data_IF_716235109668
#
_entry.id   IF_716235109668
#
_cell.length_a   1.000
_cell.length_b   1.000
_cell.length_c   1.000
_cell.angle_alpha   90.00
_cell.angle_beta   90.00
_cell.angle_gamma   90.00
#
_symmetry.space_group_name_H-M   'P 1'
#
loop_
_entity.id
_entity.type
_entity.pdbx_description
1 polymer ?
#
# COMPACT_ATOMS: atom_id res chain seq x y z
N UNK A 1 -55.46 38.07 -32.23
CA UNK A 1 -55.73 37.91 -30.65
C UNK A 1 -55.64 37.08 -30.28
N UNK A 2 -54.72 36.52 -30.15
CA UNK A 2 -54.05 35.36 -29.36
C UNK A 2 -55.22 34.18 -28.59
N UNK A 3 -55.13 33.08 -28.98
CA UNK A 3 -55.08 31.74 -28.29
C UNK A 3 -54.62 32.13 -26.67
N UNK A 4 -55.81 31.90 -25.54
CA UNK A 4 -55.05 31.29 -24.29
C UNK A 4 -54.99 30.06 -24.53
N UNK A 5 -53.91 29.64 -24.07
CA UNK A 5 -53.54 28.43 -23.16
C UNK A 5 -53.26 28.51 -21.75
N UNK A 6 -53.93 27.28 -21.54
CA UNK A 6 -53.83 26.94 -19.84
C UNK A 6 -52.34 26.82 -19.46
N UNK A 7 -51.50 26.99 -18.88
CA UNK A 7 -50.33 26.93 -18.74
C UNK A 7 -50.65 26.19 -17.49
N UNK A 8 -50.50 24.64 -17.62
CA UNK A 8 -50.13 23.58 -16.50
C UNK A 8 -49.08 24.11 -16.29
N UNK A 9 -48.40 24.66 -15.01
CA UNK A 9 -47.44 25.09 -14.12
C UNK A 9 -46.98 22.94 -13.72
N UNK A 10 -46.54 22.80 -14.82
CA UNK A 10 -45.27 21.48 -14.21
C UNK A 10 -44.27 21.92 -13.15
N UNK A 11 -44.82 21.03 -11.84
CA UNK A 11 -44.40 21.48 -10.62
C UNK A 11 -42.62 20.76 -10.99
N UNK A 12 -41.78 21.24 -10.96
CA UNK A 12 -39.98 20.83 -11.03
C UNK A 12 -40.26 20.73 -10.05
N UNK A 13 -40.48 19.56 -9.28
CA UNK A 13 -39.89 18.99 -8.32
C UNK A 13 -37.94 18.52 -8.25
N UNK A 14 -37.52 19.75 -7.89
CA UNK A 14 -35.99 19.86 -8.24
C UNK A 14 -35.35 18.97 -6.43
N UNK A 15 -35.70 17.64 -6.23
CA UNK A 15 -35.65 17.19 -5.25
C UNK A 15 -33.79 17.30 -5.05
N UNK A 16 -33.43 18.41 -4.30
CA UNK A 16 -32.57 18.38 -3.96
C UNK A 16 -32.03 17.14 -2.72
N UNK A 17 -31.70 15.95 -3.61
CA UNK A 17 -31.27 15.28 -2.26
C UNK A 17 -30.31 15.78 -1.37
N UNK A 18 -30.43 15.79 -0.12
CA UNK A 18 -29.89 16.36 1.06
C UNK A 18 -29.11 15.03 1.23
N UNK A 19 -27.80 15.18 0.56
CA UNK A 19 -27.15 13.76 1.35
C UNK A 19 -26.79 14.04 2.18
N UNK A 20 -26.69 13.42 3.54
CA UNK A 20 -26.46 12.95 4.50
C UNK A 20 -25.04 12.53 4.46
N UNK A 21 -24.12 13.86 4.73
CA UNK A 21 -22.66 13.76 5.02
C UNK A 21 -22.30 12.50 5.79
N UNK A 22 -21.36 11.97 5.79
CA UNK A 22 -20.73 10.78 6.01
C UNK A 22 -20.03 11.24 8.02
N UNK A 23 -20.48 10.40 8.55
CA UNK A 23 -20.61 10.95 10.10
C UNK A 23 -18.99 10.84 10.27
N UNK A 24 -17.73 11.61 11.23
CA UNK A 24 -16.92 11.82 11.00
C UNK A 24 -16.06 10.16 11.89
N UNK A 25 -17.16 9.79 12.72
CA UNK A 25 -16.70 8.64 13.54
C UNK A 25 -16.42 7.88 12.42
N UNK A 26 -17.28 7.10 11.21
CA UNK A 26 -17.85 6.28 9.97
C UNK A 26 -15.95 6.33 9.55
N UNK A 27 -15.94 7.63 8.99
CA UNK A 27 -14.50 8.45 8.46
C UNK A 27 -13.44 7.88 9.18
N UNK A 28 -13.45 7.95 10.37
CA UNK A 28 -12.02 7.22 11.10
C UNK A 28 -12.22 5.92 10.71
N UNK A 29 -13.37 5.34 11.53
CA UNK A 29 -13.39 3.54 11.16
C UNK A 29 -13.14 2.72 9.84
N UNK A 30 -13.50 3.95 8.84
CA UNK A 30 -13.08 3.39 7.62
C UNK A 30 -11.53 3.39 7.50
N UNK A 31 -10.69 4.35 7.63
CA UNK A 31 -9.68 4.53 7.48
C UNK A 31 -8.99 3.71 7.85
N UNK A 32 -9.28 3.24 9.10
CA UNK A 32 -8.13 1.97 9.76
C UNK A 32 -8.55 0.70 9.28
N UNK A 33 -9.58 0.41 8.75
CA UNK A 33 -9.49 -0.74 7.94
C UNK A 33 -8.56 -1.19 6.82
N UNK A 34 -7.65 -0.44 6.47
CA UNK A 34 -6.49 -0.83 5.59
C UNK A 34 -5.25 -0.94 6.20
N UNK A 35 -5.28 -0.48 7.87
CA UNK A 35 -3.95 -0.34 8.40
C UNK A 35 -3.25 -1.67 8.43
N UNK A 36 -4.19 -3.03 8.39
CA UNK A 36 -3.29 -4.25 8.65
C UNK A 36 -2.76 -4.64 7.45
N UNK A 37 -2.82 -4.12 6.45
CA UNK A 37 -1.90 -4.33 4.60
C UNK A 37 -1.09 -3.27 5.20
N UNK A 38 -1.28 -2.17 5.49
CA UNK A 38 -0.24 -0.85 5.42
C UNK A 38 1.01 -1.59 6.24
N UNK A 39 0.89 -2.22 7.63
CA UNK A 39 1.62 -2.38 8.20
C UNK A 39 2.54 -3.85 7.75
N UNK A 40 1.98 -5.02 7.57
CA UNK A 40 2.41 -6.14 6.51
C UNK A 40 2.85 -5.07 5.06
N UNK A 41 2.75 -4.22 4.06
CA UNK A 41 3.25 -3.49 3.10
C UNK A 41 4.77 -3.24 3.44
N UNK A 42 4.35 -2.44 4.55
CA UNK A 42 6.13 -1.64 5.32
C UNK A 42 7.17 -2.97 4.91
N UNK A 43 7.15 -3.95 5.77
CA UNK A 43 7.35 -4.97 6.44
C UNK A 43 7.94 -5.60 4.84
N UNK A 44 6.73 -6.34 4.52
CA UNK A 44 7.27 -6.70 3.19
C UNK A 44 7.94 -6.39 1.97
N UNK A 45 7.80 -4.78 1.71
CA UNK A 45 8.93 -4.08 0.40
C UNK A 45 9.72 -3.53 1.33
N UNK A 46 10.11 -3.37 2.65
CA UNK A 46 11.26 -2.74 3.06
C UNK A 46 12.50 -3.63 3.39
N UNK A 47 11.61 -4.71 4.25
CA UNK A 47 12.33 -5.92 4.58
C UNK A 47 12.45 -7.30 4.90
N UNK A 48 11.74 -7.63 3.80
CA UNK A 48 11.76 -9.53 3.03
C UNK A 48 13.15 -9.39 2.28
N UNK A 49 13.35 -8.94 1.66
CA UNK A 49 15.08 -9.23 1.10
C UNK A 49 16.02 -9.10 2.11
N UNK A 50 16.37 -8.36 3.01
CA UNK A 50 16.75 -8.15 4.51
C UNK A 50 16.75 -9.96 5.03
N UNK A 51 15.38 -9.63 5.43
CA UNK A 51 15.33 -11.03 5.90
C UNK A 51 15.86 -12.64 5.43
N UNK A 52 15.63 -12.66 4.33
CA UNK A 52 15.78 -13.57 3.54
C UNK A 52 17.05 -13.90 3.46
N UNK A 53 17.61 -13.09 2.74
CA UNK A 53 19.02 -12.87 2.70
C UNK A 53 20.42 -12.94 3.68
N UNK A 54 19.83 -12.21 4.59
CA UNK A 54 20.72 -11.77 5.83
C UNK A 54 20.34 -12.45 7.07
N UNK A 55 19.38 -12.87 7.20
CA UNK A 55 18.73 -13.53 8.40
C UNK A 55 18.23 -14.86 7.77
N UNK A 56 18.00 -15.30 6.86
CA UNK A 56 17.76 -17.25 6.71
C UNK A 56 18.83 -17.36 5.42
N UNK A 57 19.91 -16.51 5.19
CA UNK A 57 20.71 -16.87 4.37
C UNK A 57 21.04 -17.69 3.36
N UNK A 58 19.36 -17.07 2.20
CA UNK A 58 19.04 -17.05 1.15
C UNK A 58 19.91 -16.69 -0.18
N UNK A 59 20.77 -17.23 -1.14
CA UNK A 59 21.14 -16.81 -2.21
C UNK A 59 20.37 -15.70 -2.43
N UNK A 60 21.47 -14.74 -3.54
CA UNK A 60 20.11 -13.58 -4.03
C UNK A 60 19.50 -13.88 -4.49
N UNK A 61 19.52 -14.32 -5.70
CA UNK A 61 18.77 -15.24 -6.42
C UNK A 61 17.38 -15.89 -5.93
N UNK A 62 17.88 -16.90 -4.52
CA UNK A 62 16.48 -17.36 -4.26
C UNK A 62 15.51 -15.96 -3.31
N UNK A 63 16.07 -15.37 -2.96
CA UNK A 63 15.75 -14.24 -1.89
C UNK A 63 14.56 -13.45 -3.09
N UNK A 64 15.30 -13.05 -4.10
CA UNK A 64 14.78 -12.05 -4.84
C UNK A 64 13.33 -13.15 -6.26
N UNK A 65 13.91 -14.23 -5.84
CA UNK A 65 12.95 -15.16 -6.94
C UNK A 65 11.73 -15.35 -5.79
N UNK A 66 12.02 -15.32 -4.35
CA UNK A 66 10.59 -15.11 -3.28
C UNK A 66 9.61 -14.23 -3.87
N UNK A 67 10.12 -13.08 -3.66
CA UNK A 67 9.71 -11.69 -3.98
C UNK A 67 8.86 -11.64 -5.20
N UNK A 68 9.49 -12.01 -6.70
CA UNK A 68 8.53 -12.17 -7.56
C UNK A 68 7.40 -12.72 -7.39
N UNK A 69 7.32 -14.15 -7.18
CA UNK A 69 6.90 -15.24 -6.86
C UNK A 69 5.28 -14.67 -5.94
N UNK A 70 5.58 -13.55 -5.21
CA UNK A 70 4.99 -12.50 -4.28
C UNK A 70 4.45 -11.72 -5.43
N UNK A 71 4.79 -11.04 -6.01
CA UNK A 71 4.48 -10.21 -7.48
C UNK A 71 3.82 -10.41 -8.57
N UNK A 72 3.42 -12.23 -8.48
CA UNK A 72 2.84 -12.89 -9.57
C UNK A 72 1.62 -13.08 -8.89
N UNK A 73 1.89 -13.74 -7.48
CA UNK A 73 0.40 -14.31 -6.84
C UNK A 73 -0.43 -12.69 -6.66
N UNK A 74 -0.04 -11.39 -6.27
CA UNK A 74 -0.59 -10.36 -6.48
C UNK A 74 -1.36 -9.96 -7.57
N UNK A 75 -0.77 -9.83 -8.82
CA UNK A 75 -1.15 -9.68 -10.33
C UNK A 75 -2.39 -11.01 -10.65
N UNK A 76 -2.11 -11.63 -10.02
CA UNK A 76 -3.48 -12.55 -10.19
C UNK A 76 -4.30 -12.85 -9.35
N UNK A 77 -4.00 -12.23 -8.03
CA UNK A 77 -5.13 -12.17 -7.19
C UNK A 77 -5.97 -11.03 -7.21
N UNK A 78 -5.36 -10.65 -7.65
CA UNK A 78 -6.29 -8.65 -7.88
C UNK A 78 -7.28 -8.68 -8.86
N UNK A 79 -7.37 -9.17 -9.88
CA UNK A 79 -8.31 -9.10 -10.81
C UNK A 79 -9.44 -10.36 -10.59
N UNK A 80 -8.82 -11.55 -10.02
CA UNK A 80 -9.52 -12.63 -9.04
C UNK A 80 -10.48 -12.15 -8.08
N UNK A 81 -10.12 -11.49 -7.28
CA UNK A 81 -10.63 -10.73 -5.96
C UNK A 81 -12.23 -10.07 -6.43
N UNK A 82 -11.53 -8.56 -7.53
CA UNK A 82 -12.03 -7.61 -7.86
C UNK A 82 -13.53 -8.52 -8.93
N UNK A 83 -13.05 -9.45 -9.66
CA UNK A 83 -14.39 -10.14 -10.54
C UNK A 83 -15.41 -10.78 -9.65
N UNK A 84 -14.97 -11.65 -8.21
CA UNK A 84 -15.15 -12.55 -7.47
C UNK A 84 -16.21 -11.78 -6.54
N UNK A 85 -15.67 -10.49 -5.89
CA UNK A 85 -16.28 -9.64 -4.52
C UNK A 85 -17.20 -8.77 -5.57
N UNK A 86 -17.18 -8.72 -6.96
CA UNK A 86 -18.41 -7.96 -7.17
C UNK A 86 -19.87 -8.58 -7.77
N UNK A 87 -19.41 -10.11 -7.83
CA UNK A 87 -20.47 -10.92 -7.82
C UNK A 87 -21.46 -11.00 -6.92
N UNK A 88 -22.56 -11.03 -6.88
CA UNK A 88 -23.96 -11.49 -5.75
C UNK A 88 -23.64 -13.21 -5.33
N UNK A 89 -22.67 -13.10 -4.63
CA UNK A 89 -22.41 -14.60 -4.32
C UNK A 89 -23.37 -15.31 -3.18
N UNK A 90 -24.15 -16.43 -3.26
CA UNK A 90 -24.80 -17.14 -2.34
C UNK A 90 -23.90 -17.91 -1.27
N UNK A 91 -22.79 -16.88 -0.81
CA UNK A 91 -21.74 -17.36 0.28
C UNK A 91 -22.34 -16.88 1.65
N UNK A 92 -22.58 -18.29 2.47
CA UNK A 92 -22.99 -18.29 3.59
C UNK A 92 -22.85 -17.10 4.59
N UNK A 93 -21.70 -16.27 4.30
CA UNK A 93 -21.42 -15.35 5.23
C UNK A 93 -22.09 -14.23 4.78
N UNK A 94 -22.89 -14.20 3.90
CA UNK A 94 -23.65 -12.88 3.00
C UNK A 94 -24.73 -12.04 3.78
N UNK A 95 -24.78 -12.64 5.17
CA UNK A 95 -25.48 -12.04 5.75
C UNK A 95 -24.55 -10.79 6.46
N UNK A 96 -23.25 -10.99 6.48
CA UNK A 96 -22.22 -9.82 6.77
C UNK A 96 -21.62 -8.28 6.17
N UNK A 97 -22.38 -8.89 4.84
CA UNK A 97 -21.84 -7.95 4.05
C UNK A 97 -20.98 -8.23 2.96
N UNK A 98 -21.35 -7.96 1.62
CA UNK A 98 -20.43 -8.84 0.73
C UNK A 98 -18.76 -8.18 0.60
N UNK A 99 -18.74 -7.22 0.47
CA UNK A 99 -17.45 -6.24 0.66
C UNK A 99 -17.09 -7.03 2.18
N UNK A 100 -17.25 -6.69 3.16
CA UNK A 100 -16.92 -7.33 4.64
C UNK A 100 -16.30 -8.51 4.97
N UNK A 101 -17.30 -9.35 3.80
CA UNK A 101 -16.70 -10.70 3.72
C UNK A 101 -15.47 -11.09 3.32
N UNK A 102 -15.39 -10.19 1.97
CA UNK A 102 -13.82 -10.68 1.50
C UNK A 102 -12.48 -9.86 2.10
N UNK A 103 -13.39 -8.66 2.76
CA UNK A 103 -12.25 -7.75 3.61
C UNK A 103 -11.67 -8.95 5.03
N UNK A 104 -12.60 -9.56 5.79
CA UNK A 104 -12.19 -11.08 6.58
C UNK A 104 -11.58 -11.91 6.37
N UNK A 105 -11.91 -12.49 5.07
CA UNK A 105 -11.26 -13.62 4.54
C UNK A 105 -9.61 -13.05 4.40
N UNK A 106 -9.81 -11.70 3.78
CA UNK A 106 -8.14 -11.26 2.98
C UNK A 106 -7.63 -11.40 4.68
N UNK A 107 -8.30 -10.74 5.73
CA UNK A 107 -7.38 -10.61 7.15
C UNK A 107 -7.63 -11.92 7.44
N UNK A 108 -7.99 -12.89 7.60
CA UNK A 108 -7.45 -14.09 7.89
C UNK A 108 -6.72 -14.70 7.45
N UNK A 109 -6.46 -14.74 6.00
CA UNK A 109 -5.36 -14.59 5.45
C UNK A 109 -4.07 -14.41 5.44
N UNK A 110 -3.76 -13.23 5.94
CA UNK A 110 -2.67 -11.92 5.79
C UNK A 110 -1.86 -12.55 7.79
N UNK A 111 -3.62 -12.26 8.71
CA UNK A 111 -2.98 -13.15 10.12
C UNK A 111 -2.05 -14.65 9.91
N UNK A 112 -3.17 -15.34 9.12
CA UNK A 112 -2.81 -16.47 9.10
C UNK A 112 -1.30 -16.91 8.56
N UNK A 113 -0.87 -16.13 7.38
CA UNK A 113 0.52 -16.18 6.70
C UNK A 113 1.48 -15.27 6.79
N UNK A 114 1.19 -14.29 7.24
CA UNK A 114 2.33 -13.16 7.45
C UNK A 114 3.58 -13.73 8.65
N UNK A 115 3.33 -13.96 9.64
CA UNK A 115 3.98 -14.27 10.73
C UNK A 115 5.39 -15.49 10.04
N UNK A 116 4.68 -16.29 9.23
CA UNK A 116 5.02 -17.48 8.71
C UNK A 116 6.23 -17.38 7.78
N UNK A 117 5.73 -15.64 6.95
CA UNK A 117 7.29 -15.14 6.41
C UNK A 117 8.31 -14.76 6.60
N UNK A 118 8.17 -14.29 8.27
CA UNK A 118 8.94 -13.49 8.76
C UNK A 118 9.63 -14.61 9.82
N UNK A 119 9.49 -15.68 10.02
CA UNK A 119 9.96 -17.04 10.72
C UNK A 119 10.58 -17.59 10.40
N UNK A 120 12.03 -18.10 10.93
CA UNK A 120 12.51 -19.82 11.00
C UNK A 120 11.53 -20.81 10.00
N UNK A 121 11.80 -21.49 8.92
CA UNK A 121 11.14 -22.10 8.82
C UNK A 121 11.32 -23.56 9.21
N UNK A 122 9.84 -23.59 9.55
CA UNK A 122 9.87 -24.89 10.52
C UNK A 122 9.87 -26.29 10.10
N UNK A 123 10.17 -26.74 11.13
CA UNK A 123 11.17 -28.21 11.12
C UNK A 123 12.07 -28.43 9.36
N UNK A 124 12.56 -27.28 9.66
CA UNK A 124 13.15 -27.33 7.89
C UNK A 124 14.88 -27.30 8.07
N UNK A 125 15.53 -28.47 9.56
CA UNK A 125 16.69 -27.93 9.91
C UNK A 125 17.47 -29.12 9.20
N UNK A 126 18.27 -28.97 8.38
CA UNK A 126 19.12 -29.27 7.54
C UNK A 126 18.27 -29.61 6.48
N UNK A 127 17.62 -29.51 5.38
CA UNK A 127 16.20 -29.43 4.51
C UNK A 127 17.14 -28.49 3.51
N UNK A 128 17.17 -28.93 2.28
CA UNK A 128 17.45 -28.35 1.03
C UNK A 128 17.08 -26.93 0.48
N UNK A 129 17.80 -26.03 0.23
CA UNK A 129 17.04 -24.88 0.02
C UNK A 129 15.77 -24.73 -1.16
N UNK A 130 15.59 -25.33 -2.11
CA UNK A 130 14.06 -25.63 -2.62
C UNK A 130 12.96 -26.01 -1.77
N UNK A 131 13.24 -27.18 -0.98
CA UNK A 131 11.94 -27.15 0.17
C UNK A 131 11.95 -26.02 1.10
N UNK A 132 12.70 -25.32 1.21
CA UNK A 132 12.39 -24.29 2.09
C UNK A 132 11.72 -22.99 1.41
N UNK A 133 12.19 -22.67 0.23
CA UNK A 133 11.77 -21.46 -0.99
C UNK A 133 9.97 -22.75 -1.04
N UNK A 134 9.80 -23.82 -1.45
CA UNK A 134 8.18 -24.16 -1.46
C UNK A 134 7.79 -24.01 -0.45
N UNK A 135 8.23 -23.99 1.00
CA UNK A 135 7.33 -23.92 2.12
C UNK A 135 7.11 -22.35 2.20
N UNK A 136 8.44 -21.19 2.11
CA UNK A 136 8.19 -19.74 1.83
C UNK A 136 6.45 -19.36 1.04
N UNK A 137 6.76 -20.37 -0.27
CA UNK A 137 6.01 -19.80 -1.15
C UNK A 137 4.73 -20.04 -1.12
N UNK A 138 4.08 -21.33 -0.28
CA UNK A 138 3.03 -21.08 -0.15
C UNK A 138 1.99 -19.95 0.83
N UNK A 139 3.39 -19.53 1.87
CA UNK A 139 2.70 -18.40 2.54
C UNK A 139 2.97 -16.91 1.71
N UNK A 140 3.69 -16.94 0.99
CA UNK A 140 3.74 -15.73 0.13
C UNK A 140 2.60 -15.57 -0.70
N UNK A 141 1.87 -16.64 -1.48
CA UNK A 141 0.76 -16.81 -2.39
C UNK A 141 -0.67 -16.21 -1.58
N UNK A 142 -0.72 -17.37 -0.09
CA UNK A 142 -1.88 -17.09 0.83
C UNK A 142 -1.78 -15.22 1.32
N UNK A 143 -0.75 -14.55 1.57
CA UNK A 143 -0.18 -13.42 2.26
C UNK A 143 -0.85 -12.40 0.94
N UNK A 144 -0.26 -13.18 0.07
CA UNK A 144 -0.51 -11.93 -1.66
C UNK A 144 -1.75 -11.99 -2.27
N UNK A 145 -2.65 -13.15 -1.50
CA UNK A 145 -4.18 -13.53 -1.96
C UNK A 145 -4.75 -12.57 -0.97
N UNK A 146 -4.71 -12.70 0.36
CA UNK A 146 -5.28 -11.75 1.68
C UNK A 146 -4.82 -10.68 1.44
N UNK A 147 -4.03 -9.75 0.58
CA UNK A 147 -3.50 -8.47 0.15
C UNK A 147 -4.64 -8.04 -0.46
N UNK A 148 -4.64 -8.66 -1.85
CA UNK A 148 -5.80 -8.43 -2.83
C UNK A 148 -7.05 -7.98 -2.23
N UNK A 149 -7.41 -8.90 -1.66
CA UNK A 149 -8.77 -9.17 -0.73
C UNK A 149 -9.43 -7.99 -0.01
N UNK A 150 -8.24 -7.85 0.96
CA UNK A 150 -8.22 -6.45 2.03
C UNK A 150 -8.43 -5.41 1.21
N UNK A 151 -7.75 -5.12 -0.38
CA UNK A 151 -7.27 -3.80 -0.98
C UNK A 151 -8.70 -3.48 -1.95
N UNK A 152 -8.80 -4.48 -1.95
CA UNK A 152 -9.67 -4.28 -3.26
C UNK A 152 -11.27 -4.19 -2.72
N UNK A 153 -12.03 -4.87 -1.82
CA UNK A 153 -13.14 -4.96 -0.68
C UNK A 153 -13.15 -3.48 0.05
N UNK A 154 -11.58 -2.92 0.44
CA UNK A 154 -12.24 -1.75 1.24
C UNK A 154 -12.21 -0.70 0.06
N UNK A 155 -11.53 -0.69 -0.86
CA UNK A 155 -11.77 0.07 -1.96
C UNK A 155 -13.49 0.41 -2.67
N UNK A 156 -13.69 -0.79 -2.59
CA UNK A 156 -14.57 -1.00 -3.43
C UNK A 156 -15.91 -0.73 -2.15
N UNK A 157 -15.78 -0.42 -0.84
CA UNK A 157 -16.76 0.10 -0.27
C UNK A 157 -17.02 1.17 -0.13
N UNK A 158 -16.58 2.03 -0.36
CA UNK A 158 -15.67 3.74 -0.30
C UNK A 158 -17.48 4.29 -1.70
N UNK A 159 -17.81 3.86 -2.36
CA UNK A 159 -18.86 4.27 -3.13
C UNK A 159 -20.35 3.93 -2.67
N UNK A 160 -19.99 2.60 -2.05
CA UNK A 160 -21.67 1.89 -1.11
C UNK A 160 -21.96 2.89 0.14
N UNK A 161 -20.45 3.23 0.28
CA UNK A 161 -20.55 4.17 2.10
C UNK A 161 -21.39 5.69 1.72
N UNK A 162 -21.19 6.10 0.63
CA UNK A 162 -21.67 7.64 0.24
C UNK A 162 -21.50 7.79 -1.45
N UNK A 163 -22.61 8.19 -2.04
CA UNK A 163 -22.89 8.99 -3.43
C UNK A 163 -22.22 10.49 -3.65
N UNK A 164 -21.93 10.56 -2.18
CA UNK A 164 -21.00 12.26 -2.72
C UNK A 164 -19.50 12.21 -2.94
N UNK A 165 -18.99 12.47 -4.07
CA UNK A 165 -17.95 12.75 -4.54
C UNK A 165 -16.69 12.81 -3.59
N UNK A 166 -17.05 14.26 -2.86
CA UNK A 166 -16.50 15.09 -2.01
C UNK A 166 -16.41 14.64 -0.61
N UNK A 167 -16.97 13.62 -0.59
CA UNK A 167 -17.10 12.70 0.76
C UNK A 167 -16.39 11.58 0.38
N UNK A 168 -16.42 11.13 -0.99
CA UNK A 168 -15.46 9.68 -0.83
C UNK A 168 -14.39 9.93 -1.34
N UNK A 169 -13.46 11.18 -1.40
CA UNK A 169 -12.23 12.14 -1.77
C UNK A 169 -11.72 12.01 -0.18
N UNK A 170 -12.47 12.38 0.52
CA UNK A 170 -12.46 12.59 1.61
C UNK A 170 -11.78 11.47 2.80
N UNK A 171 -12.55 10.14 2.34
CA UNK A 171 -12.36 8.64 3.10
C UNK A 171 -10.77 8.30 2.59
N UNK A 172 -10.54 8.37 0.38
CA UNK A 172 -9.31 7.97 0.56
C UNK A 172 -8.63 8.71 1.12
N UNK A 173 -8.60 10.22 1.23
CA UNK A 173 -7.36 10.52 1.46
C UNK A 173 -7.27 10.05 3.64
N UNK A 174 -8.55 10.32 4.25
CA UNK A 174 -8.34 9.45 5.54
C UNK A 174 -7.25 8.42 5.43
N UNK A 175 -7.45 7.75 4.48
CA UNK A 175 -7.14 6.18 4.22
C UNK A 175 -5.59 6.40 4.08
N UNK A 176 -5.52 6.85 3.18
CA UNK A 176 -3.66 7.27 2.96
C UNK A 176 -2.92 7.77 3.78
N UNK A 177 -3.73 8.96 4.67
CA UNK A 177 -2.93 9.62 6.47
C UNK A 177 -2.61 8.14 7.53
N UNK A 178 -3.93 6.87 7.55
CA UNK A 178 -3.49 5.83 8.26
C UNK A 178 -2.34 5.03 7.36
N UNK A 179 -2.40 4.71 6.43
CA UNK A 179 -1.09 4.27 5.43
C UNK A 179 0.39 5.22 5.73
N UNK A 180 0.51 6.64 5.81
CA UNK A 180 1.33 6.94 6.22
C UNK A 180 1.95 6.87 7.40
N UNK A 181 0.75 7.21 8.53
CA UNK A 181 0.94 6.78 9.96
C UNK A 181 1.69 4.79 10.18
N UNK A 182 1.02 4.25 9.66
CA UNK A 182 0.84 2.54 9.54
C UNK A 182 2.47 2.33 9.26
N UNK A 183 2.91 3.35 8.00
CA UNK A 183 4.20 2.88 8.07
C UNK A 183 6.00 3.98 8.67
N UNK A 184 4.93 4.87 9.33
CA UNK A 184 5.97 5.72 10.21
C UNK A 184 5.95 4.91 11.68
N UNK A 185 4.87 4.12 11.96
CA UNK A 185 5.12 3.16 12.95
C UNK A 185 5.98 1.97 12.95
N UNK A 186 5.99 1.07 11.31
CA UNK A 186 6.82 0.10 11.34
C UNK A 186 7.90 0.89 11.63
N UNK A 187 8.28 1.44 10.75
CA UNK A 187 10.35 1.88 11.03
C UNK A 187 10.30 2.23 12.31
N UNK A 188 9.27 2.96 13.34
CA UNK A 188 9.90 3.67 14.34
C UNK A 188 9.98 2.19 15.49
N UNK A 189 8.92 1.10 15.24
CA UNK A 189 8.74 0.25 16.06
C UNK A 189 10.45 -0.99 15.29
N UNK A 190 10.47 -0.87 14.23
CA UNK A 190 12.15 -1.89 13.67
C UNK A 190 13.62 -0.96 14.28
N UNK A 191 13.01 0.25 14.25
CA UNK A 191 14.31 1.33 14.88
C UNK A 191 14.27 1.04 16.23
N UNK A 192 13.32 1.19 17.07
CA UNK A 192 13.78 0.76 18.17
C UNK A 192 13.79 -1.07 19.05
N UNK A 193 13.03 -1.73 18.39
CA UNK A 193 13.84 -2.99 18.19
C UNK A 193 15.23 -3.40 17.64
N UNK A 194 15.63 -2.98 16.78
CA UNK A 194 17.25 -3.35 16.20
C UNK A 194 18.36 -2.22 16.99
N UNK A 195 17.84 -1.50 17.62
CA UNK A 195 18.76 -0.15 18.24
C UNK A 195 19.24 -0.56 19.71
N UNK A 196 17.92 -1.25 20.50
CA UNK A 196 18.19 -1.35 21.56
C UNK A 196 19.07 -2.93 21.59
N UNK A 197 18.72 -3.58 20.56
CA UNK A 197 19.68 -5.07 20.68
C UNK A 197 21.10 -4.72 19.99
N UNK A 198 21.67 -3.21 20.10
CA UNK A 198 22.82 -2.87 19.47
C UNK A 198 23.68 -3.22 20.49
N UNK A 199 24.22 -4.22 20.47
CA UNK A 199 25.77 -4.34 21.19
C UNK A 199 27.00 -3.98 20.59
N UNK A 200 27.39 -2.82 21.10
CA UNK A 200 28.56 -2.98 20.54
C UNK A 200 29.60 -3.12 19.60
N UNK A 201 29.77 -4.77 19.62
CA UNK A 201 30.19 -5.30 18.86
C UNK A 201 29.11 -6.41 17.93
N UNK A 202 28.38 -6.09 18.09
CA UNK A 202 27.34 -6.80 16.72
C UNK A 202 26.69 -5.93 15.82
N UNK A 203 26.92 -4.82 14.86
CA UNK A 203 26.41 -3.85 14.74
C UNK A 203 25.92 -4.58 13.12
N UNK A 204 25.94 -6.05 12.88
CA UNK A 204 25.47 -6.09 11.80
C UNK A 204 24.17 -7.39 11.48
N UNK A 205 22.98 -6.86 11.09
CA UNK A 205 22.17 -7.79 10.73
C UNK A 205 22.58 -9.32 10.34
N UNK A 206 21.97 -10.81 11.17
CA UNK A 206 22.26 -11.99 10.56
C UNK A 206 21.48 -12.84 11.71
N UNK A 207 21.52 -14.37 10.89
CA UNK A 207 20.59 -14.89 11.67
C UNK A 207 20.10 -15.07 13.15
N UNK A 208 20.90 -14.58 14.16
CA UNK A 208 20.33 -14.26 15.57
C UNK A 208 19.72 -13.47 15.71
N UNK A 209 19.14 -12.63 14.39
CA UNK A 209 17.85 -11.44 14.43
C UNK A 209 16.57 -11.69 13.85
N UNK A 210 16.44 -13.07 13.72
CA UNK A 210 15.09 -13.63 13.06
C UNK A 210 13.85 -13.38 14.80
N UNK A 211 14.67 -13.14 15.42
CA UNK A 211 13.71 -12.88 16.98
C UNK A 211 13.02 -11.58 16.56
N UNK A 212 14.10 -10.55 16.49
CA UNK A 212 13.83 -9.17 16.21
C UNK A 212 12.91 -9.00 15.15
N UNK A 213 12.69 -9.59 13.90
CA UNK A 213 11.93 -9.72 13.14
C UNK A 213 10.87 -9.99 13.51
N UNK A 214 10.42 -11.03 14.22
CA UNK A 214 9.33 -11.40 14.63
C UNK A 214 8.37 -10.48 15.59
N UNK A 215 9.04 -9.99 16.45
CA UNK A 215 8.64 -9.29 17.36
C UNK A 215 8.24 -7.71 16.85
N UNK A 216 8.64 -7.33 15.54
CA UNK A 216 8.04 -6.27 14.77
C UNK A 216 6.59 -6.80 13.91
N UNK A 217 7.01 -7.48 13.37
CA UNK A 217 5.72 -8.27 12.73
C UNK A 217 4.70 -8.65 13.62
N UNK A 218 4.97 -9.39 14.95
CA UNK A 218 3.85 -9.37 15.88
C UNK A 218 3.06 -8.22 16.33
N UNK A 219 3.88 -7.38 16.78
CA UNK A 219 3.60 -6.43 17.24
C UNK A 219 2.70 -5.31 16.23
N UNK A 220 2.89 -5.32 14.97
CA UNK A 220 2.54 -4.81 13.91
C UNK A 220 1.39 -5.41 13.23
N UNK A 221 0.73 -6.72 13.40
CA UNK A 221 -0.52 -7.35 13.37
C UNK A 221 -1.28 -7.23 14.40
N UNK A 222 -0.86 -7.10 15.64
CA UNK A 222 -1.70 -6.64 16.95
C UNK A 222 -2.64 -5.05 16.70
N UNK A 223 -1.74 -4.53 16.02
CA UNK A 223 -1.92 -3.55 15.74
C UNK A 223 -3.16 -3.04 14.67
N UNK A 224 -2.69 -3.96 13.48
CA UNK A 224 -3.52 -4.11 12.22
C UNK A 224 -4.89 -4.81 12.67
N UNK A 225 -4.78 -6.24 13.46
CA UNK A 225 -6.09 -6.89 14.16
C UNK A 225 -6.75 -5.80 14.68
N UNK A 226 -6.45 -5.18 15.86
CA UNK A 226 -7.31 -4.11 16.65
C UNK A 226 -7.87 -3.13 15.43
N UNK A 227 -7.07 -2.28 14.83
CA UNK A 227 -7.24 -1.21 13.68
C UNK A 227 -8.48 -2.19 12.82
N UNK A 228 -8.37 -3.74 11.79
CA UNK A 228 -9.36 -4.29 11.48
C UNK A 228 -10.77 -4.65 12.19
N UNK A 229 -10.62 -5.12 13.51
CA UNK A 229 -11.61 -5.25 14.39
C UNK A 229 -12.29 -4.03 14.31
N UNK A 230 -11.82 -3.09 14.75
CA UNK A 230 -12.44 -1.48 14.53
C UNK A 230 -13.34 -1.23 13.12
N UNK A 231 -12.91 -1.53 12.25
CA UNK A 231 -13.36 -0.99 11.05
C UNK A 231 -14.81 -2.12 11.06
N UNK A 232 -14.44 -3.28 11.33
CA UNK A 232 -15.34 -4.44 11.04
C UNK A 232 -16.44 -4.24 12.26
N UNK A 233 -16.78 -3.61 13.28
CA UNK A 233 -17.85 -3.37 14.31
C UNK A 233 -18.76 -2.21 13.60
N UNK A 234 -17.49 -0.70 13.53
CA UNK A 234 -18.35 0.36 13.27
C UNK A 234 -19.01 0.77 12.03
N UNK A 235 -18.11 -0.13 10.77
CA UNK A 235 -18.61 -0.17 9.51
C UNK A 235 -19.61 -0.70 9.13
N UNK A 236 -20.66 -0.41 8.90
CA UNK A 236 -21.87 -1.37 8.41
C UNK A 236 -22.10 -1.20 7.32
N UNK A 237 -22.30 -2.48 6.28
CA UNK A 237 -22.46 -2.30 5.25
C UNK A 237 -24.17 -2.22 4.72
N UNK A 238 -24.84 -0.87 3.98
CA UNK A 238 -25.89 -1.42 4.17
C UNK A 238 -26.66 -2.53 2.97
N UNK A 239 -27.42 -3.30 3.86
CA UNK A 239 -27.83 -4.39 2.65
C UNK A 239 -28.82 -3.86 1.65
N UNK A 240 -28.54 -3.89 0.54
CA UNK A 240 -29.45 -3.56 -0.49
C UNK A 240 -30.48 -4.30 -0.82
N UNK A 241 -31.81 -4.66 0.29
CA UNK A 241 -32.49 -5.56 0.46
C UNK A 241 -33.79 -5.01 -0.25
N UNK A 242 -33.58 -3.97 -1.22
CA UNK A 242 -34.62 -3.34 -1.74
C UNK A 242 -34.45 -2.59 -3.24
N UNK A 243 -34.55 -3.69 -4.10
CA UNK A 243 -35.41 -3.51 -5.39
C UNK A 243 -34.39 -2.36 -6.22
N UNK A 244 -33.80 -2.70 -7.28
CA UNK A 244 -33.42 -2.31 -8.75
C UNK A 244 -32.18 -2.39 -9.06
N UNK A 245 -32.41 -3.29 -9.89
CA UNK A 245 -31.81 -3.72 -11.64
C UNK A 245 -31.78 -1.66 -11.92
N UNK A 246 -31.58 -0.45 -10.85
CA UNK A 246 -31.32 0.57 -11.52
C UNK A 246 -30.54 1.24 -12.02
N UNK A 247 -28.50 1.01 -11.48
CA UNK A 247 -27.32 1.41 -12.02
C UNK A 247 -27.19 -0.05 -12.79
N UNK A 248 -27.39 -1.16 -12.70
CA UNK A 248 -27.18 -2.13 -13.87
C UNK A 248 -26.77 -1.65 -15.21
N UNK A 249 -26.74 -0.20 -15.70
CA UNK A 249 -27.54 0.31 -16.96
C UNK A 249 -26.98 1.25 -17.28
N UNK A 250 -25.65 1.53 -16.91
CA UNK A 250 -24.88 2.51 -17.77
C UNK A 250 -23.01 2.39 -17.61
N UNK A 251 -22.70 2.40 -18.61
CA UNK A 251 -21.07 2.02 -18.50
C UNK A 251 -20.41 0.58 -18.02
N UNK A 252 -21.28 -0.24 -19.20
CA UNK A 252 -20.50 -1.50 -19.67
C UNK A 252 -19.83 -1.02 -20.79
N UNK A 253 -18.63 0.16 -20.78
CA UNK A 253 -17.82 0.09 -21.80
C UNK A 253 -17.20 -1.29 -22.06
N UNK A 254 -16.91 -1.76 -23.12
CA UNK A 254 -16.67 -3.15 -23.26
C UNK A 254 -15.66 -3.40 -23.23
N UNK A 255 -14.97 -4.16 -22.02
CA UNK A 255 -13.56 -4.57 -21.87
C UNK A 255 -12.19 -4.24 -23.00
N UNK A 256 -13.18 -5.04 -24.54
CA UNK A 256 -12.48 -4.20 -25.81
C UNK A 256 -12.35 -2.62 -25.77
N UNK A 257 -13.48 -2.03 -25.65
CA UNK A 257 -13.32 -0.56 -25.79
C UNK A 257 -12.25 -0.22 -25.02
N UNK A 258 -12.12 -0.28 -23.51
CA UNK A 258 -10.71 -0.32 -22.50
C UNK A 258 -9.61 -0.33 -23.13
N UNK A 259 -9.89 -1.41 -23.54
CA UNK A 259 -7.90 -1.85 -24.41
C UNK A 259 -7.80 -1.15 -25.32
N UNK A 260 -8.65 -0.26 -26.24
CA UNK A 260 -8.35 -0.06 -27.51
C UNK A 260 -7.98 1.53 -27.55
N UNK A 261 -8.13 2.16 -26.23
CA UNK A 261 -7.47 3.88 -25.69
C UNK A 261 -6.55 3.42 -26.06
N UNK A 262 -5.61 4.45 -26.44
CA UNK A 262 -4.27 4.43 -26.41
C UNK A 262 -3.77 5.43 -24.98
N UNK A 263 -4.72 6.28 -24.44
CA UNK A 263 -4.48 6.96 -23.37
C UNK A 263 -4.08 5.88 -21.89
N UNK A 264 -4.89 5.08 -22.27
CA UNK A 264 -4.93 3.96 -20.85
C UNK A 264 -3.64 3.54 -21.12
N UNK A 265 -2.74 2.84 -22.37
CA UNK A 265 -1.34 2.44 -21.92
C UNK A 265 -0.45 3.97 -21.72
N UNK A 266 -0.75 4.75 -21.84
CA UNK A 266 -0.01 6.11 -21.75
C UNK A 266 0.26 6.24 -20.33
N UNK A 267 -0.99 6.31 -19.37
CA UNK A 267 -1.50 6.38 -17.71
C UNK A 267 -0.51 5.51 -17.33
N UNK A 268 -1.38 3.68 -18.01
CA UNK A 268 -0.39 2.53 -17.13
C UNK A 268 1.39 2.45 -17.54
N UNK A 269 2.21 2.87 -18.56
CA UNK A 269 3.11 2.83 -18.42
C UNK A 269 3.63 4.24 -17.57
N UNK A 270 3.19 5.42 -17.30
CA UNK A 270 3.64 6.42 -16.39
C UNK A 270 3.47 6.02 -15.15
N UNK A 271 2.17 5.46 -14.78
CA UNK A 271 2.30 4.85 -13.36
C UNK A 271 3.34 3.57 -13.57
N UNK A 272 3.30 2.57 -14.08
CA UNK A 272 4.26 1.69 -13.84
C UNK A 272 5.62 1.55 -13.64
N UNK A 273 6.19 2.47 -14.62
CA UNK A 273 7.29 3.26 -14.51
C UNK A 273 7.74 3.95 -13.17
N UNK A 274 6.74 5.07 -12.36
CA UNK A 274 6.90 5.41 -11.52
C UNK A 274 6.93 4.75 -10.22
N UNK A 275 5.89 3.16 -10.06
CA UNK A 275 5.56 2.21 -8.89
C UNK A 275 7.21 1.12 -9.09
N UNK A 276 7.46 0.81 -9.94
CA UNK A 276 8.40 0.49 -10.03
C UNK A 276 9.83 1.22 -9.69
N UNK A 277 9.61 2.43 -10.33
CA UNK A 277 10.92 3.41 -8.97
C UNK A 277 10.56 3.37 -7.91
N UNK A 278 9.79 3.58 -7.19
CA UNK A 278 9.36 3.73 -5.66
C UNK A 278 9.54 2.75 -4.78
N UNK A 279 8.60 1.22 -5.69
CA UNK A 279 9.12 -0.04 -4.92
C UNK A 279 10.61 -0.83 -5.06
N UNK A 280 11.25 -0.26 -5.96
CA UNK A 280 12.50 -0.78 -6.16
C UNK A 280 13.60 -0.13 -5.01
N UNK A 281 13.49 1.24 -5.29
CA UNK A 281 14.25 2.03 -3.97
C UNK A 281 13.84 1.61 -2.69
N UNK A 282 12.52 1.35 -2.19
CA UNK A 282 11.81 0.82 -0.79
C UNK A 282 12.62 -0.63 -0.67
N UNK A 283 13.06 -1.37 -1.36
CA UNK A 283 13.39 -2.85 -1.57
C UNK A 283 14.92 -2.62 -1.73
N UNK A 284 15.35 -2.21 -2.03
CA UNK A 284 17.10 -2.34 -2.45
C UNK A 284 17.58 -1.50 -0.98
N UNK A 285 17.16 0.00 -0.93
CA UNK A 285 17.63 0.69 0.32
C UNK A 285 18.01 0.29 1.49
N UNK A 286 17.85 -0.79 2.14
CA UNK A 286 17.72 -1.34 3.38
C UNK A 286 19.26 -2.36 3.05
N UNK A 287 19.27 -2.96 1.83
CA UNK A 287 20.42 -4.37 1.29
C UNK A 287 21.67 -3.30 1.18
N UNK A 288 21.39 -1.95 0.46
CA UNK A 288 22.29 -0.88 -0.09
C UNK A 288 23.11 -0.18 1.21
N UNK A 289 22.49 0.01 2.30
CA UNK A 289 22.83 0.63 3.47
C UNK A 289 23.52 -0.77 4.27
N UNK A 290 23.23 -1.77 4.25
CA UNK A 290 23.80 -2.32 4.83
C UNK A 290 24.90 -3.24 4.46
N UNK A 291 24.55 -3.70 2.62
CA UNK A 291 25.93 -4.93 1.86
C UNK A 291 26.94 -3.69 2.02
N UNK A 292 26.28 -2.20 1.00
CA UNK A 292 27.60 -1.74 0.03
C UNK A 292 28.25 -0.68 1.08
N UNK A 293 27.12 0.06 1.94
CA UNK A 293 27.69 1.00 3.35
C UNK A 293 28.27 0.14 4.25
N UNK A 294 28.27 -0.88 4.63
CA UNK A 294 28.64 -1.34 5.81
C UNK A 294 27.96 -0.95 6.67
N UNK A 295 26.95 -0.04 6.95
CA UNK A 295 26.20 0.94 7.72
C UNK A 295 25.62 -0.03 8.59
N UNK A 296 25.30 0.22 10.79
CA UNK A 296 24.78 -0.14 11.62
C UNK A 296 23.49 -0.69 11.16
N UNK A 297 22.95 -1.72 11.57
CA UNK A 297 21.31 -2.27 11.57
C UNK A 297 20.32 -1.32 11.92
N UNK A 298 20.32 -0.15 12.88
CA UNK A 298 19.51 0.58 13.30
C UNK A 298 19.13 1.83 12.03
N UNK A 299 20.30 1.83 11.24
CA UNK A 299 20.14 2.80 9.70
C UNK A 299 19.37 2.23 8.69
N UNK A 300 19.13 0.83 8.83
CA UNK A 300 18.38 -0.01 7.57
C UNK A 300 16.39 0.43 7.87
N UNK A 301 16.18 0.58 9.85
CA UNK A 301 14.43 1.65 9.52
C UNK A 301 14.94 3.13 9.62
N UNK A 302 15.63 3.74 9.81
CA UNK A 302 16.40 5.71 10.07
C UNK A 302 16.07 5.65 9.03
N UNK A 303 16.68 5.27 7.51
CA UNK A 303 16.87 5.93 6.50
C UNK A 303 15.33 5.61 5.50
N UNK A 304 14.78 4.96 5.24
CA UNK A 304 13.01 5.18 5.26
C UNK A 304 12.34 5.12 6.35
N UNK A 305 12.34 5.95 7.03
CA UNK A 305 11.58 7.06 7.87
C UNK A 305 11.97 8.14 7.50
N UNK A 306 12.97 8.75 6.86
CA UNK A 306 13.63 10.06 6.57
C UNK A 306 13.11 9.93 5.67
N UNK A 307 13.13 9.37 4.57
CA UNK A 307 12.20 9.32 2.96
C UNK A 307 10.74 9.34 3.49
N UNK A 308 10.08 8.47 4.27
CA UNK A 308 8.86 8.80 4.53
C UNK A 308 8.75 10.25 5.05
N UNK A 309 9.22 10.87 6.10
CA UNK A 309 9.02 11.98 6.39
C UNK A 309 9.07 13.23 5.42
N UNK A 310 10.41 13.22 4.31
CA UNK A 310 10.65 13.87 3.21
C UNK A 310 9.00 13.80 2.55
N UNK A 311 8.61 12.76 2.28
CA UNK A 311 7.42 12.95 1.47
C UNK A 311 6.00 13.42 2.18
N UNK A 312 6.04 13.21 3.38
CA UNK A 312 4.93 14.06 3.86
C UNK A 312 5.54 15.03 4.50
N UNK A 313 6.40 15.90 3.96
CA UNK A 313 6.43 17.37 3.91
C UNK A 313 6.28 17.61 2.65
N UNK A 314 7.07 17.26 1.68
CA UNK A 314 6.75 17.24 0.13
C UNK A 314 5.01 17.23 -0.37
N UNK A 315 4.63 16.71 0.30
CA UNK A 315 2.56 16.23 0.49
C UNK A 315 2.29 17.55 0.94
N UNK A 316 2.87 18.66 1.31
CA UNK A 316 1.95 19.80 2.70
C UNK A 316 2.29 20.80 1.31
N UNK A 317 3.68 20.97 0.45
CA UNK A 317 4.04 22.27 -0.04
C UNK A 317 3.73 21.96 -1.46
N UNK A 318 3.54 20.45 -2.01
CA UNK A 318 3.34 19.96 -3.62
C UNK A 318 2.38 20.96 -4.45
N UNK A 319 1.09 21.55 -3.38
CA UNK A 319 -0.36 21.98 -4.16
C UNK A 319 0.25 23.41 -4.41
N UNK A 320 1.26 24.42 -3.62
CA UNK A 320 1.71 24.94 -3.86
C UNK A 320 2.55 25.43 -4.60
N UNK A 321 3.69 24.75 -5.23
CA UNK A 321 4.29 24.38 -6.12
C UNK A 321 3.55 24.45 -7.39
N UNK A 322 2.64 23.40 -7.67
CA UNK A 322 1.69 23.00 -8.52
C UNK A 322 0.87 24.14 -9.07
N UNK A 323 0.31 25.01 -7.94
CA UNK A 323 -0.17 26.22 -8.73
C UNK A 323 0.35 27.16 -8.87
N UNK A 324 2.03 27.21 -8.63
CA UNK A 324 3.02 28.34 -8.57
C UNK A 324 3.30 28.42 -9.86
N UNK A 325 3.94 26.83 -10.31
CA UNK A 325 4.74 26.19 -11.56
C UNK A 325 3.86 25.29 -12.54
N UNK A 326 2.77 25.05 -12.05
CA UNK A 326 2.23 24.09 -13.16
C UNK A 326 2.36 22.61 -12.75
N UNK A 327 1.79 21.27 -12.99
CA UNK A 327 2.15 20.21 -12.55
C UNK A 327 3.27 19.44 -13.61
N UNK A 328 3.46 20.03 -14.54
CA UNK A 328 4.20 19.25 -15.86
C UNK A 328 5.76 19.74 -14.99
N UNK A 329 5.81 20.90 -14.59
CA UNK A 329 7.09 21.24 -14.52
C UNK A 329 7.26 20.90 -13.33
N UNK A 330 6.80 20.71 -12.09
CA UNK A 330 7.11 20.04 -10.95
C UNK A 330 7.21 18.40 -11.25
N UNK A 331 7.00 17.66 -11.90
CA UNK A 331 7.14 16.34 -12.56
C UNK A 331 8.63 16.17 -12.93
N UNK A 332 8.74 17.44 -14.10
CA UNK A 332 10.25 17.07 -14.77
C UNK A 332 11.02 17.56 -13.95
N UNK A 333 11.09 18.47 -13.11
CA UNK A 333 11.94 18.94 -11.55
C UNK A 333 12.40 17.89 -10.56
N UNK A 334 11.04 17.02 -10.45
CA UNK A 334 11.25 16.19 -9.52
C UNK A 334 11.81 14.77 -10.11
N UNK A 335 11.95 14.52 -11.71
CA UNK A 335 12.60 13.52 -12.50
C UNK A 335 13.93 13.97 -12.87
N UNK A 336 14.54 14.92 -12.76
CA UNK A 336 15.72 16.09 -12.82
C UNK A 336 16.68 15.35 -11.17
N UNK A 337 15.84 16.03 -10.21
CA UNK A 337 16.48 15.56 -8.88
C UNK A 337 16.81 14.57 -8.82
N UNK A 338 15.72 13.22 -9.33
CA UNK A 338 15.88 12.16 -9.34
C UNK A 338 17.02 11.20 -9.83
N UNK A 339 17.37 12.25 -10.72
CA UNK A 339 18.63 11.54 -11.67
C UNK A 339 20.13 11.74 -10.99
N UNK A 340 19.90 13.15 -10.14
CA UNK A 340 20.80 13.24 -9.80
C UNK A 340 21.36 12.84 -8.38
N UNK A 341 20.25 12.27 -7.44
CA UNK A 341 20.16 11.37 -6.45
C UNK A 341 20.67 10.07 -6.68
N UNK A 342 19.91 9.32 -7.60
CA UNK A 342 20.37 8.00 -8.03
C UNK A 342 22.19 8.09 -8.71
N UNK A 343 22.70 8.82 -9.47
CA UNK A 343 24.49 9.25 -9.84
C UNK A 343 24.97 9.95 -8.67
N UNK A 344 24.21 10.35 -7.58
CA UNK A 344 24.67 10.65 -5.77
C UNK A 344 25.31 9.37 -5.50
N UNK A 345 24.35 8.49 -4.96
CA UNK A 345 24.31 6.95 -4.79
C UNK A 345 25.35 6.30 -5.11
N UNK A 346 25.81 6.36 -6.33
CA UNK A 346 26.19 5.49 -7.49
C UNK A 346 27.76 5.95 -7.63
N UNK A 347 27.70 6.82 -6.98
CA UNK A 347 29.33 7.94 -7.07
C UNK A 347 30.37 7.82 -5.88
N UNK A 348 29.33 8.15 -4.42
CA UNK A 348 29.97 8.61 -3.15
C UNK A 348 29.85 7.51 -2.27
N UNK A 349 30.94 7.44 -2.21
CA UNK A 349 31.18 5.98 -0.81
C UNK A 349 32.29 6.80 0.13
N UNK A 350 32.50 6.26 1.26
CA UNK A 350 33.46 6.63 2.56
C UNK A 350 32.40 6.83 3.80
N UNK A 351 33.82 7.46 4.28
CA UNK A 351 33.09 8.36 6.26
C UNK A 351 31.87 9.26 5.92
N UNK A 352 32.44 10.16 5.55
CA UNK A 352 31.75 11.57 5.13
C UNK A 352 30.45 11.29 4.42
N UNK A 353 29.98 10.41 3.98
CA UNK A 353 29.01 10.11 2.82
C UNK A 353 28.02 9.25 3.83
N UNK A 354 28.40 8.49 4.15
CA UNK A 354 27.93 6.91 5.71
C UNK A 354 26.96 8.30 6.37
N UNK A 355 28.16 9.33 6.72
CA UNK A 355 27.64 9.99 8.23
C UNK A 355 26.42 11.07 7.75
N UNK A 356 26.77 11.66 6.68
CA UNK A 356 25.99 13.25 6.56
C UNK A 356 25.31 12.65 5.18
N UNK A 357 26.11 12.61 4.03
CA UNK A 357 25.31 12.87 2.59
C UNK A 357 24.12 11.72 2.67
N UNK A 358 23.83 10.42 2.88
CA UNK A 358 23.55 9.54 2.56
C UNK A 358 21.96 10.10 3.20
N UNK A 359 21.48 10.77 4.23
CA UNK A 359 20.37 11.04 4.92
C UNK A 359 19.87 12.63 4.01
N UNK A 360 20.59 13.41 3.06
CA UNK A 360 20.45 14.33 2.22
C UNK A 360 19.65 13.58 1.28
N UNK A 361 19.97 12.40 1.01
CA UNK A 361 20.00 11.79 -0.40
C UNK A 361 18.37 11.30 -0.09
N UNK A 362 18.32 10.73 1.21
CA UNK A 362 17.01 9.90 1.59
C UNK A 362 15.76 10.48 1.40
N UNK A 363 15.86 12.27 2.12
CA UNK A 363 15.59 13.01 1.75
C UNK A 363 14.81 13.62 0.56
N UNK A 364 15.79 13.53 -0.37
CA UNK A 364 15.53 14.05 -2.12
C UNK A 364 15.00 12.74 -2.40
N UNK A 365 14.97 10.74 -1.99
CA UNK A 365 14.04 10.30 -2.40
C UNK A 365 12.71 10.47 -2.18
N UNK A 366 12.77 10.60 -0.44
CA UNK A 366 11.41 10.71 -0.17
C UNK A 366 10.33 11.65 -1.15
N UNK A 367 11.21 13.26 -1.24
CA UNK A 367 10.48 13.99 -1.91
C UNK A 367 10.00 13.58 -3.61
N UNK A 368 10.91 12.99 -4.51
CA UNK A 368 11.05 12.38 -5.58
C UNK A 368 9.58 11.29 -5.27
N UNK A 369 9.85 10.76 -4.39
CA UNK A 369 8.48 9.33 -4.61
C UNK A 369 7.23 9.93 -4.69
N UNK A 370 7.13 10.92 -3.97
CA UNK A 370 5.92 11.82 -3.51
C UNK A 370 5.55 12.44 -4.78
N UNK A 371 6.35 13.52 -5.01
CA UNK A 371 5.88 13.85 -6.59
C UNK A 371 5.29 13.17 -7.74
N UNK A 372 5.90 11.75 -7.90
CA UNK A 372 5.54 10.92 -8.44
C UNK A 372 4.26 10.20 -9.02
N UNK A 373 3.93 9.53 -7.18
CA UNK A 373 2.76 9.41 -6.38
C UNK A 373 1.65 10.62 -6.75
N UNK A 374 1.62 11.80 -6.90
CA UNK A 374 0.70 12.93 -6.99
C UNK A 374 0.57 13.06 -8.65
N UNK A 375 1.58 13.28 -9.20
CA UNK A 375 1.64 13.50 -10.65
C UNK A 375 0.55 12.73 -11.39
N UNK A 376 0.42 10.90 -10.93
CA UNK A 376 -0.39 9.91 -11.34
C UNK A 376 -1.71 10.17 -11.18
N UNK A 377 -2.11 10.54 -9.85
CA UNK A 377 -3.27 10.59 -9.09
C UNK A 377 -4.08 11.79 -10.28
N UNK A 378 -3.05 12.72 -10.54
CA UNK A 378 -3.83 14.02 -12.02
C UNK A 378 -4.38 13.14 -13.52
N UNK A 379 -3.22 11.87 -13.75
CA UNK A 379 -3.51 11.39 -14.90
C UNK A 379 -4.49 10.60 -15.14
N UNK A 380 -5.04 9.96 -14.12
CA UNK A 380 -6.39 9.44 -14.08
C UNK A 380 -7.83 10.64 -13.70
#
# INVERSE_FOLDING_TARGET
MDTSLSGTLLDSGEYTEVYRRVSFKLQLAYGVGHVLNDVCASMWFTYLLVFFHLVLEFSNWEAGFMLLIGQVADALSTPFVGFHSDQSDNIWLCRYGRRKTWHLLGSLCVVGSFPFIFSPCLNCSGSHSWAQMIYFSVFIIIFQFGWASIQISHLSLIPELTPNEHDRTKLTAIRYCFTVISNVLVYIITWYVLHLSDDPNEGQIGPGDASKFQTVVWTGLSIGVLCTLIFHIFVKEQDDYGGGNVHAGQLRTSISEIFRNVQIYQVAVTYMATRLFVNLSQVFIPLYLHETLNMVASALALIPLIMYIGSFVTSMCIEKLNRSFGRKFAYVAGSGICVIACIWLGIRSGPQYTDYEIYVVAVLFGNITYTFLVYNIYLI
#
